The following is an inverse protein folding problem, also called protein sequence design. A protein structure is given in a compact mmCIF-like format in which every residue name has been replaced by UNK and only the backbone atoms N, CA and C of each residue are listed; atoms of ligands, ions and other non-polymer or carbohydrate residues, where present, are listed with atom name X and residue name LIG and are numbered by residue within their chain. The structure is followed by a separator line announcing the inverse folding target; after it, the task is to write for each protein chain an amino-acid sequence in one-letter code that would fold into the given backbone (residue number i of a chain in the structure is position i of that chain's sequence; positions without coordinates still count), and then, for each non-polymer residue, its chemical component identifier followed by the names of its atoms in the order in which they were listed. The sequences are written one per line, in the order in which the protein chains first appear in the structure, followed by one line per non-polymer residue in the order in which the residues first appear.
data_IF_325694188593
#
_entry.id   IF_325694188593
#
_cell.length_a   1.000
_cell.length_b   1.000
_cell.length_c   1.000
_cell.angle_alpha   90.00
_cell.angle_beta   90.00
_cell.angle_gamma   90.00
#
_symmetry.space_group_name_H-M   'P 1'
#
loop_
_entity.id
_entity.type
_entity.pdbx_description
1 polymer ?
#
# COMPACT_ATOMS: atom_id res chain seq x y z
N UNK A 1 9.50 -44.89 -36.24
CA UNK A 1 10.98 -44.97 -36.15
C UNK A 1 11.27 -43.34 -35.81
N UNK A 2 12.10 -42.92 -35.09
CA UNK A 2 13.16 -43.74 -34.41
C UNK A 2 13.33 -42.57 -32.74
N UNK A 3 13.60 -43.27 -32.22
CA UNK A 3 14.32 -43.00 -30.49
C UNK A 3 15.36 -42.09 -30.96
N UNK A 4 16.01 -41.45 -29.59
CA UNK A 4 16.81 -41.23 -29.38
C UNK A 4 17.03 -41.17 -28.01
N UNK A 5 17.46 -42.17 -27.15
CA UNK A 5 18.09 -42.32 -25.87
C UNK A 5 19.28 -41.13 -25.24
N UNK A 6 19.08 -41.11 -24.40
CA UNK A 6 20.54 -40.87 -23.70
C UNK A 6 21.62 -40.25 -23.54
N UNK A 7 22.36 -39.71 -22.64
CA UNK A 7 23.55 -39.47 -22.09
C UNK A 7 23.57 -39.07 -20.81
N UNK A 8 24.01 -39.60 -19.56
CA UNK A 8 24.16 -39.32 -18.47
C UNK A 8 25.86 -39.36 -18.56
N UNK A 9 26.38 -38.67 -18.67
CA UNK A 9 27.90 -38.80 -18.35
C UNK A 9 28.44 -38.18 -16.79
N UNK A 10 28.77 -39.38 -15.94
CA UNK A 10 29.17 -39.56 -14.68
C UNK A 10 30.95 -38.82 -14.62
N UNK A 11 31.01 -37.54 -13.69
CA UNK A 11 32.25 -36.84 -13.89
C UNK A 11 32.22 -36.73 -12.20
N UNK A 12 33.16 -37.85 -11.68
CA UNK A 12 34.31 -37.87 -10.77
C UNK A 12 34.59 -37.27 -10.11
N UNK A 13 34.89 -37.90 -8.67
CA UNK A 13 35.43 -36.94 -7.55
C UNK A 13 36.74 -36.26 -7.58
N UNK A 14 36.91 -35.31 -7.02
CA UNK A 14 38.01 -35.05 -6.48
C UNK A 14 38.44 -34.64 -5.04
N UNK A 15 39.23 -35.28 -4.43
CA UNK A 15 39.28 -35.44 -3.32
C UNK A 15 40.21 -34.27 -3.17
N UNK A 16 40.25 -32.96 -2.55
CA UNK A 16 41.25 -31.86 -2.20
C UNK A 16 41.39 -31.66 -0.44
N UNK A 17 41.58 -32.57 0.34
CA UNK A 17 42.26 -32.47 1.30
C UNK A 17 42.54 -30.79 1.64
N UNK A 18 41.77 -29.86 2.46
CA UNK A 18 42.72 -28.20 2.95
C UNK A 18 42.02 -28.52 4.37
N UNK A 19 42.97 -28.89 5.14
CA UNK A 19 43.30 -27.91 6.31
C UNK A 19 42.43 -27.49 7.53
N UNK A 20 41.96 -27.89 8.71
CA UNK A 20 42.03 -28.11 9.56
C UNK A 20 42.09 -26.41 10.09
N UNK A 21 41.70 -25.34 10.24
CA UNK A 21 41.56 -24.50 11.42
C UNK A 21 40.49 -23.90 11.82
N UNK A 22 40.20 -24.71 13.18
CA UNK A 22 39.37 -24.04 14.01
C UNK A 22 39.06 -22.32 14.57
N UNK A 23 38.06 -21.81 13.79
CA UNK A 23 37.37 -20.84 14.27
C UNK A 23 36.22 -21.42 14.72
N UNK A 24 35.66 -21.22 15.54
CA UNK A 24 34.37 -21.38 16.42
C UNK A 24 33.87 -20.33 16.42
N UNK A 25 33.20 -19.28 15.63
CA UNK A 25 32.35 -18.16 15.97
C UNK A 25 31.32 -19.07 16.37
N UNK A 26 31.23 -19.08 17.48
CA UNK A 26 29.53 -19.13 18.15
C UNK A 26 28.48 -18.13 18.24
N UNK A 27 28.33 -18.06 16.82
CA UNK A 27 26.92 -17.31 16.49
C UNK A 27 26.02 -17.87 17.82
N UNK A 28 26.02 -17.13 19.03
CA UNK A 28 24.87 -17.31 19.85
C UNK A 28 23.12 -17.00 18.85
N UNK A 29 22.77 -17.76 18.62
CA UNK A 29 21.89 -17.81 17.93
C UNK A 29 20.44 -17.89 19.37
N UNK A 30 20.13 -16.25 19.75
CA UNK A 30 19.09 -16.48 20.47
C UNK A 30 17.45 -17.27 20.29
N UNK A 31 17.28 -18.19 20.55
CA UNK A 31 16.73 -18.90 20.47
C UNK A 31 14.99 -18.11 21.31
N UNK A 32 14.23 -17.88 21.02
CA UNK A 32 13.28 -16.99 21.01
C UNK A 32 12.10 -18.07 21.87
N UNK A 33 11.59 -18.62 22.89
CA UNK A 33 10.32 -18.83 23.42
C UNK A 33 9.20 -18.63 22.70
N UNK A 34 8.13 -19.30 22.17
CA UNK A 34 6.94 -19.17 22.03
C UNK A 34 5.97 -17.77 22.38
N UNK A 35 6.27 -17.88 23.71
CA UNK A 35 5.52 -17.10 24.33
C UNK A 35 6.15 -15.63 24.42
N UNK A 36 7.54 -15.33 24.47
CA UNK A 36 8.29 -14.37 24.07
C UNK A 36 8.25 -13.88 22.69
N UNK A 37 7.98 -14.84 21.43
CA UNK A 37 7.43 -14.33 20.56
C UNK A 37 6.15 -13.91 20.19
N UNK A 38 5.50 -14.30 21.14
CA UNK A 38 3.97 -13.80 20.81
C UNK A 38 3.72 -13.07 21.93
N UNK A 39 4.40 -12.31 23.11
CA UNK A 39 4.34 -10.60 23.41
C UNK A 39 5.34 -10.00 22.79
N UNK A 40 6.30 -10.25 22.21
CA UNK A 40 6.66 -9.53 20.93
C UNK A 40 5.99 -9.14 19.97
N UNK A 41 5.20 -9.95 19.30
CA UNK A 41 4.14 -9.54 18.63
C UNK A 41 3.16 -8.96 18.80
N UNK A 42 2.66 -8.67 20.20
CA UNK A 42 1.62 -8.26 20.52
C UNK A 42 2.00 -6.77 21.04
N UNK A 43 3.36 -6.68 21.45
CA UNK A 43 3.77 -5.16 21.92
C UNK A 43 4.26 -4.52 20.36
N UNK A 44 4.55 -5.06 19.40
CA UNK A 44 3.98 -4.57 18.31
C UNK A 44 3.39 -3.86 17.30
N UNK A 45 2.31 -5.11 17.53
CA UNK A 45 0.83 -4.63 17.20
C UNK A 45 0.39 -3.26 17.83
N UNK A 46 0.74 -3.06 19.36
CA UNK A 46 0.17 -2.22 19.94
C UNK A 46 0.95 -0.73 19.41
N UNK A 47 1.93 -1.08 19.36
CA UNK A 47 3.03 -0.18 18.86
C UNK A 47 2.17 0.48 17.82
N UNK A 48 2.09 -0.21 16.72
CA UNK A 48 1.93 0.07 15.39
C UNK A 48 0.59 0.74 15.00
N UNK A 49 -0.62 0.03 15.93
CA UNK A 49 -1.81 0.34 16.00
C UNK A 49 -1.73 2.00 16.93
N UNK A 50 -0.73 2.38 17.75
CA UNK A 50 -0.84 3.65 18.88
C UNK A 50 -0.63 4.92 17.72
N UNK A 51 0.48 4.39 16.71
CA UNK A 51 1.23 4.79 15.84
C UNK A 51 -0.06 5.35 14.64
N UNK A 52 -0.29 4.40 14.16
CA UNK A 52 -1.50 4.45 13.24
C UNK A 52 -2.77 5.85 13.93
N UNK A 53 -3.23 5.47 15.03
CA UNK A 53 -4.16 6.46 15.44
C UNK A 53 -3.67 7.63 15.96
N UNK A 54 -2.45 8.31 15.90
CA UNK A 54 -1.86 9.44 16.23
C UNK A 54 -1.66 9.79 14.32
N UNK A 55 -1.59 9.15 13.48
CA UNK A 55 -1.27 9.36 11.83
C UNK A 55 -2.91 9.93 11.40
N UNK A 56 -3.88 8.82 12.04
CA UNK A 56 -5.08 9.48 11.69
C UNK A 56 -6.19 10.98 12.37
N UNK A 57 -5.37 10.73 13.71
CA UNK A 57 -5.73 11.62 14.32
C UNK A 57 -4.70 13.58 14.21
N UNK A 58 -3.81 13.42 13.56
CA UNK A 58 -2.58 14.22 12.71
C UNK A 58 -3.43 14.33 11.53
N UNK A 59 -4.07 13.90 10.89
CA UNK A 59 -4.31 13.95 9.20
C UNK A 59 -5.92 14.08 9.64
N UNK A 60 -6.52 14.78 10.95
CA UNK A 60 -7.75 15.04 10.60
C UNK A 60 -7.37 16.58 11.24
N UNK A 61 -6.86 16.88 12.01
CA UNK A 61 -6.17 18.52 12.93
C UNK A 61 -5.96 18.96 11.85
N UNK A 62 -5.16 18.26 10.74
CA UNK A 62 -4.08 19.18 9.92
C UNK A 62 -5.46 19.45 8.88
N UNK A 63 -6.58 19.21 8.40
CA UNK A 63 -7.53 20.03 7.55
C UNK A 63 -8.91 19.58 8.54
N UNK A 64 -9.00 19.88 9.79
CA UNK A 64 -10.62 20.70 10.33
C UNK A 64 -11.17 19.66 10.01
N UNK A 65 -11.02 18.07 9.72
CA UNK A 65 -12.02 16.94 9.56
C UNK A 65 -12.78 17.41 8.10
N UNK A 66 -12.13 18.01 7.40
CA UNK A 66 -12.69 18.22 6.00
C UNK A 66 -12.51 17.00 5.02
N UNK A 67 -12.96 17.13 3.43
CA UNK A 67 -12.34 15.72 3.08
C UNK A 67 -11.69 16.43 2.09
N UNK A 68 -10.82 15.38 1.85
CA UNK A 68 -9.38 15.33 0.31
C UNK A 68 -9.15 14.39 -0.51
N UNK A 69 -9.48 14.72 -1.96
CA UNK A 69 -9.28 14.26 -2.99
C UNK A 69 -7.92 14.15 -2.99
N UNK A 70 -7.11 12.68 -3.19
CA UNK A 70 -5.73 12.67 -4.23
C UNK A 70 -6.12 12.24 -5.75
N UNK A 71 -6.21 12.90 -6.63
CA UNK A 71 -5.94 11.78 -8.11
C UNK A 71 -3.79 11.77 -8.46
N UNK A 72 -3.95 10.73 -8.59
CA UNK A 72 -2.84 10.07 -8.81
C UNK A 72 -2.34 9.47 -10.45
N UNK A 73 -1.78 10.06 -11.10
CA UNK A 73 -1.85 10.43 -12.40
C UNK A 73 -0.14 9.63 -12.86
N UNK A 74 0.33 8.31 -13.11
CA UNK A 74 1.36 8.16 -12.64
C UNK A 74 2.75 8.35 -11.78
N UNK A 75 3.52 9.18 -11.65
CA UNK A 75 4.19 9.57 -10.64
C UNK A 75 3.20 11.20 -9.98
N UNK A 76 2.50 11.97 -10.60
CA UNK A 76 2.42 12.96 -10.23
C UNK A 76 0.80 12.58 -9.43
N UNK A 77 0.76 13.92 -8.57
CA UNK A 77 -0.57 13.51 -7.61
C UNK A 77 -0.78 14.94 -7.34
N UNK A 78 -1.92 15.20 -7.52
CA UNK A 78 -3.36 16.34 -7.29
C UNK A 78 -3.56 16.25 -6.16
N UNK A 79 -4.04 17.27 -5.79
CA UNK A 79 -4.48 17.32 -4.13
C UNK A 79 -6.18 18.12 -4.53
N UNK A 80 -6.79 18.03 -3.99
CA UNK A 80 -8.29 18.58 -3.99
C UNK A 80 -8.90 18.92 -2.58
N UNK A 81 -9.20 19.72 -2.24
CA UNK A 81 -9.55 20.06 -0.52
C UNK A 81 -10.87 20.50 -1.05
N UNK A 82 -11.79 19.50 -0.01
CA UNK A 82 -13.12 19.66 0.11
C UNK A 82 -13.30 20.71 1.72
N UNK A 83 -14.54 20.00 1.72
CA UNK A 83 -15.26 20.41 2.72
C UNK A 83 -15.38 19.31 3.95
N UNK A 84 -16.25 19.30 5.23
CA UNK A 84 -16.50 18.26 5.85
C UNK A 84 -17.79 17.33 5.31
N UNK A 85 -18.66 17.67 4.04
CA UNK A 85 -19.36 16.75 3.64
C UNK A 85 -18.93 16.15 2.30
N UNK A 86 -18.03 17.10 1.21
CA UNK A 86 -17.64 16.87 0.01
C UNK A 86 -16.22 17.10 -0.54
N UNK A 87 -15.67 17.00 -1.65
CA UNK A 87 -15.01 17.20 -2.69
C UNK A 87 -15.51 18.12 -3.88
N UNK A 88 -15.55 19.01 -4.26
CA UNK A 88 -15.90 19.83 -5.41
C UNK A 88 -14.53 20.29 -6.30
N UNK A 89 -15.14 19.78 -7.64
CA UNK A 89 -14.44 19.38 -9.04
C UNK A 89 -14.87 20.91 -9.51
N UNK A 90 -14.28 22.33 -8.99
CA UNK A 90 -14.42 23.56 -10.70
C UNK A 90 -14.12 23.75 -11.65
N UNK A 91 -14.79 24.10 -12.47
CA UNK A 91 -14.26 23.96 -13.80
C UNK A 91 -13.07 24.80 -13.58
N UNK A 92 -11.95 24.98 -15.07
CA UNK A 92 -10.94 25.57 -14.93
C UNK A 92 -9.62 25.16 -13.65
N UNK A 93 -9.71 24.45 -12.63
CA UNK A 93 -8.85 23.86 -12.15
C UNK A 93 -8.13 22.80 -12.84
N UNK A 94 -6.66 22.80 -12.45
CA UNK A 94 -5.83 21.57 -12.90
C UNK A 94 -6.54 20.05 -12.11
N UNK A 95 -7.16 20.19 -11.27
CA UNK A 95 -7.44 18.73 -10.75
C UNK A 95 -8.90 18.03 -11.24
N UNK A 96 -9.77 19.41 -12.04
CA UNK A 96 -10.93 19.05 -12.87
C UNK A 96 -10.25 19.12 -14.04
N UNK A 97 -9.49 19.71 -14.80
CA UNK A 97 -9.18 19.59 -16.29
C UNK A 97 -8.15 18.05 -16.69
N UNK A 98 -7.79 17.53 -15.04
CA UNK A 98 -6.54 16.22 -15.18
C UNK A 98 -7.57 14.76 -15.00
N UNK A 99 -9.06 15.07 -14.78
CA UNK A 99 -9.99 14.34 -14.73
C UNK A 99 -10.69 14.07 -16.02
N UNK A 100 -10.92 15.26 -16.71
CA UNK A 100 -11.75 15.08 -18.21
C UNK A 100 -10.92 15.10 -19.09
N UNK A 101 -9.69 15.33 -19.09
CA UNK A 101 -8.24 15.21 -20.16
C UNK A 101 -7.86 14.22 -20.16
N UNK A 102 -7.58 13.55 -19.19
CA UNK A 102 -6.91 12.25 -19.16
C UNK A 102 -7.09 11.22 -19.77
N UNK A 103 -6.59 10.12 -20.70
CA UNK A 103 -7.07 8.97 -21.01
C UNK A 103 -7.52 7.87 -20.13
N UNK A 104 -8.55 7.06 -20.92
CA UNK A 104 -9.26 6.38 -20.07
C UNK A 104 -8.35 5.07 -19.04
N UNK A 105 -9.24 5.68 -17.90
CA UNK A 105 -8.60 4.14 -17.09
C UNK A 105 -7.33 4.70 -16.49
N UNK A 106 -6.44 6.23 -16.60
CA UNK A 106 -5.56 6.44 -16.25
C UNK A 106 -5.25 7.25 -14.85
N UNK A 107 -6.39 7.59 -14.03
CA UNK A 107 -6.14 8.45 -12.64
C UNK A 107 -6.89 6.91 -11.25
N UNK A 108 -6.09 7.14 -10.83
CA UNK A 108 -5.77 6.42 -9.00
C UNK A 108 -6.96 7.71 -8.43
N UNK A 109 -7.97 7.66 -8.10
CA UNK A 109 -9.05 8.61 -7.40
C UNK A 109 -8.75 8.04 -5.42
N UNK A 110 -8.28 8.78 -4.59
CA UNK A 110 -8.45 8.20 -3.33
C UNK A 110 -9.16 9.27 -2.65
N UNK A 111 -9.93 9.37 -1.47
CA UNK A 111 -10.19 10.63 -0.71
C UNK A 111 -10.65 10.23 0.63
N UNK A 112 -10.67 10.89 1.72
CA UNK A 112 -10.95 10.29 3.22
C UNK A 112 -12.26 10.52 3.10
N UNK A 113 -13.22 10.16 3.90
CA UNK A 113 -14.63 10.34 4.60
C UNK A 113 -14.27 10.76 6.15
N UNK A 114 -14.69 12.09 6.08
CA UNK A 114 -14.27 12.24 7.91
C UNK A 114 -15.34 11.17 9.15
N UNK A 115 -16.18 10.95 8.32
CA UNK A 115 -17.19 9.71 8.96
C UNK A 115 -16.72 8.55 8.63
N UNK A 116 -17.54 7.44 8.94
CA UNK A 116 -17.14 5.84 8.50
C UNK A 116 -18.41 5.57 7.42
N UNK A 117 -18.85 6.47 6.69
CA UNK A 117 -19.74 6.14 5.71
C UNK A 117 -18.92 5.31 4.58
N UNK A 118 -19.37 4.32 3.55
CA UNK A 118 -18.90 4.04 2.31
C UNK A 118 -18.81 5.52 1.54
N UNK A 119 -19.03 4.61 0.24
CA UNK A 119 -19.40 5.52 -0.97
C UNK A 119 -20.76 5.90 -1.30
N UNK A 120 -20.42 7.37 -1.32
CA UNK A 120 -21.89 8.13 -1.59
C UNK A 120 -22.28 7.93 -2.86
N UNK A 121 -23.55 8.25 -3.23
CA UNK A 121 -24.44 8.43 -4.36
C UNK A 121 -23.30 9.86 -5.59
N UNK A 122 -22.94 10.24 -4.70
CA UNK A 122 -21.88 11.87 -5.37
C UNK A 122 -20.35 10.92 -5.77
N UNK A 123 -19.70 10.37 -4.90
CA UNK A 123 -18.36 9.45 -5.29
C UNK A 123 -18.96 8.51 -6.53
N UNK A 124 -19.93 7.48 -6.32
CA UNK A 124 -20.52 6.82 -7.45
C UNK A 124 -20.88 7.75 -8.91
N UNK A 125 -21.10 8.87 -8.30
CA UNK A 125 -21.24 9.52 -9.88
C UNK A 125 -20.33 10.27 -10.52
N UNK A 126 -19.19 10.68 -9.67
CA UNK A 126 -17.65 11.17 -10.49
C UNK A 126 -17.06 9.85 -10.84
N UNK A 127 -17.50 8.86 -10.46
CA UNK A 127 -16.76 7.74 -10.78
C UNK A 127 -17.03 7.50 -12.30
N UNK A 128 -18.28 7.25 -12.23
CA UNK A 128 -18.88 6.33 -13.70
C UNK A 128 -18.58 7.65 -14.58
N UNK A 129 -19.14 9.15 -14.22
CA UNK A 129 -19.39 10.44 -15.80
C UNK A 129 -17.90 10.30 -15.98
N UNK A 130 -16.32 9.90 -14.83
CA UNK A 130 -14.95 10.52 -15.46
C UNK A 130 -14.27 8.81 -15.83
N UNK A 131 -14.63 8.46 -17.00
CA UNK A 131 -14.39 7.95 -17.66
C UNK A 131 -12.16 7.00 -17.93
N UNK A 132 -11.62 8.23 -17.25
CA UNK A 132 -10.34 8.55 -16.76
C UNK A 132 -9.93 7.95 -15.84
N UNK A 133 -10.88 7.77 -14.48
CA UNK A 133 -10.73 7.39 -12.94
C UNK A 133 -10.61 5.38 -13.54
N UNK A 134 -9.50 4.94 -13.31
CA UNK A 134 -9.24 3.62 -13.20
C UNK A 134 -10.28 3.35 -11.91
N UNK A 135 -9.59 3.74 -10.77
CA UNK A 135 -9.69 2.96 -9.42
C UNK A 135 -10.31 4.36 -8.23
N UNK A 136 -11.30 3.99 -7.70
CA UNK A 136 -11.58 5.09 -6.37
C UNK A 136 -11.60 4.55 -5.28
N UNK A 137 -10.70 4.89 -4.01
CA UNK A 137 -10.66 4.27 -2.85
C UNK A 137 -11.21 5.20 -2.12
N UNK A 138 -12.07 4.62 -1.05
CA UNK A 138 -11.95 5.19 0.74
C UNK A 138 -11.56 5.74 1.49
N UNK A 139 -10.75 6.28 2.22
CA UNK A 139 -9.79 6.42 3.31
C UNK A 139 -11.26 6.82 4.57
N UNK A 140 -11.37 5.99 5.57
CA UNK A 140 -12.51 6.00 6.50
C UNK A 140 -11.36 6.80 7.72
N UNK A 141 -11.60 7.80 8.63
CA UNK A 141 -11.02 8.28 9.78
C UNK A 141 -10.91 6.70 10.85
N UNK A 142 -10.88 6.09 10.81
CA UNK A 142 -10.67 4.50 11.25
C UNK A 142 -9.64 3.58 10.52
N UNK A 143 -8.74 4.54 9.62
CA UNK A 143 -8.27 3.75 8.61
C UNK A 143 -8.71 2.30 7.71
N UNK A 144 -10.24 2.39 7.62
CA UNK A 144 -10.46 1.91 6.41
C UNK A 144 -10.23 1.88 5.60
N UNK A 145 -10.10 1.31 4.37
CA UNK A 145 -9.99 1.00 2.97
C UNK A 145 -11.35 0.66 2.24
N UNK A 146 -12.06 1.07 1.50
CA UNK A 146 -13.07 0.65 0.95
C UNK A 146 -12.83 0.88 -0.84
#
# INVERSE_FOLDING_TARGET
MEKNESNITDVTQNEEQLDNSDEQSQQNEKTFSQEEVSQLIKERIARERKKSDERIKNAKENNDSNEVAYLLKGAKVTKVYGDQNSVSFVPGEKATELLFDSKPNSIVMLHNHPGQSGFSLNDLAVFTINNSIKTMTIVTNKGRIK
#
